data_IF_629005912594
#
_entry.id   IF_629005912594
#
_cell.length_a   1.000
_cell.length_b   1.000
_cell.length_c   1.000
_cell.angle_alpha   90.00
_cell.angle_beta   90.00
_cell.angle_gamma   90.00
#
_symmetry.space_group_name_H-M   'P 1'
#
loop_
_entity.id
_entity.type
_entity.pdbx_description
1 polymer ?
#
# COMPACT_ATOMS: atom_id res chain seq x y z
N UNK A 1 -43.19 -7.44 -4.58
CA UNK A 1 -41.89 -7.57 -4.41
C UNK A 1 -40.69 -6.51 -5.07
N UNK A 2 -40.30 -6.01 -4.57
CA UNK A 2 -39.01 -5.00 -5.58
C UNK A 2 -37.95 -4.89 -5.15
N UNK A 3 -37.31 -5.91 -5.31
CA UNK A 3 -35.81 -6.68 -5.37
C UNK A 3 -34.83 -5.35 -5.04
N UNK A 4 -34.30 -4.79 -3.71
CA UNK A 4 -33.66 -3.99 -3.79
C UNK A 4 -32.33 -4.39 -4.32
N UNK A 5 -32.23 -4.09 -5.45
CA UNK A 5 -30.31 -4.26 -5.83
C UNK A 5 -29.70 -4.38 -4.82
N UNK A 6 -28.86 -4.61 -4.14
CA UNK A 6 -27.91 -4.86 -3.13
C UNK A 6 -26.99 -3.53 -3.92
N UNK A 7 -26.81 -2.48 -3.55
CA UNK A 7 -25.62 -1.59 -4.04
C UNK A 7 -24.41 -2.25 -3.45
N UNK A 8 -23.42 -2.16 -4.81
CA UNK A 8 -21.81 -2.95 -4.79
C UNK A 8 -21.29 -2.61 -3.97
N UNK A 9 -20.15 -3.37 -3.32
CA UNK A 9 -18.65 -2.43 -2.17
C UNK A 9 -18.29 -1.58 -2.91
N UNK A 10 -17.43 -0.76 -2.33
CA UNK A 10 -17.08 0.69 -2.77
C UNK A 10 -15.93 0.02 -2.34
N UNK A 11 -14.91 -0.18 -3.84
CA UNK A 11 -12.84 0.33 -3.45
C UNK A 11 -12.70 1.44 -4.07
N UNK A 12 -11.91 1.73 -2.91
CA UNK A 12 -11.05 2.97 -2.97
C UNK A 12 -9.57 2.49 -3.04
N UNK A 13 -8.84 3.47 -3.88
CA UNK A 13 -7.09 2.64 -3.81
C UNK A 13 -6.62 4.52 -3.47
N UNK A 14 -5.69 4.89 -3.14
CA UNK A 14 -4.99 5.91 -2.47
C UNK A 14 -3.61 6.10 -2.33
N UNK A 15 -3.33 6.98 -3.46
CA UNK A 15 -1.87 7.54 -3.30
C UNK A 15 -1.46 8.13 -2.00
N UNK A 16 -0.06 7.85 -1.73
CA UNK A 16 0.99 8.80 -0.96
C UNK A 16 1.98 8.92 -1.59
N UNK A 17 3.10 9.48 -0.30
CA UNK A 17 4.53 8.87 -1.13
C UNK A 17 5.21 7.95 -1.76
N UNK A 18 5.18 7.64 -2.75
CA UNK A 18 5.64 6.21 -3.17
C UNK A 18 6.28 6.09 -4.82
N UNK A 19 6.61 5.79 -5.19
CA UNK A 19 6.87 4.95 -6.75
C UNK A 19 5.75 4.01 -7.69
N UNK A 20 4.34 4.09 -7.08
CA UNK A 20 3.34 3.76 -7.91
C UNK A 20 3.32 1.71 -7.89
N UNK A 21 4.29 1.88 -7.96
CA UNK A 21 4.32 0.14 -8.14
C UNK A 21 3.66 -0.65 -7.67
N UNK A 22 3.02 -0.54 -6.37
CA UNK A 22 1.98 -1.65 -5.93
C UNK A 22 0.60 -1.16 -6.28
N UNK A 23 0.24 0.14 -6.90
CA UNK A 23 -0.92 0.59 -7.77
C UNK A 23 -0.63 -0.35 -9.13
N UNK A 24 0.29 -0.01 -9.43
CA UNK A 24 0.57 -0.49 -11.04
C UNK A 24 0.79 -2.27 -10.78
N UNK A 25 1.16 -2.84 -9.52
CA UNK A 25 1.09 -4.54 -9.67
C UNK A 25 -0.25 -4.88 -9.20
N UNK A 26 -1.63 -3.92 -9.01
CA UNK A 26 -2.93 -4.18 -9.07
C UNK A 26 -3.44 -4.27 -10.24
N UNK A 27 -3.29 -2.87 -11.64
CA UNK A 27 -3.34 -2.40 -12.77
C UNK A 27 -3.09 -3.92 -13.24
N UNK A 28 -1.81 -4.17 -13.04
CA UNK A 28 -0.88 -5.62 -14.22
C UNK A 28 -2.23 -7.16 -13.21
N UNK A 29 -2.93 -7.37 -12.68
CA UNK A 29 -3.67 -8.30 -12.30
C UNK A 29 -4.70 -8.54 -13.84
N UNK A 30 -5.25 -7.06 -14.59
CA UNK A 30 -5.73 -7.49 -15.90
C UNK A 30 -7.11 -8.31 -15.51
N UNK A 31 -7.46 -9.29 -16.17
CA UNK A 31 -8.61 -10.31 -16.14
C UNK A 31 -9.11 -10.40 -14.53
N UNK A 32 -8.14 -10.44 -13.88
CA UNK A 32 -8.84 -10.57 -12.40
C UNK A 32 -9.37 -9.07 -11.61
N UNK A 33 -8.40 -7.94 -12.52
CA UNK A 33 -9.01 -6.72 -12.37
C UNK A 33 -10.53 -6.54 -12.52
N UNK A 34 -10.88 -7.06 -13.59
CA UNK A 34 -11.55 -6.67 -14.91
C UNK A 34 -13.02 -8.07 -14.01
N UNK A 35 -12.68 -8.96 -13.23
CA UNK A 35 -13.46 -10.18 -12.46
C UNK A 35 -14.06 -9.09 -10.92
N UNK A 36 -12.87 -8.10 -10.49
CA UNK A 36 -13.17 -7.51 -9.47
C UNK A 36 -14.13 -5.97 -9.96
N UNK A 37 -13.65 -5.60 -10.42
CA UNK A 37 -15.23 -4.21 -11.67
C UNK A 37 -16.12 -4.92 -11.71
N UNK A 38 -16.34 -5.77 -11.90
CA UNK A 38 -17.38 -6.91 -12.01
C UNK A 38 -18.43 -6.94 -10.75
N UNK A 39 -17.55 -7.12 -9.86
CA UNK A 39 -18.15 -7.69 -8.56
C UNK A 39 -18.15 -6.25 -7.39
N UNK A 40 -17.35 -5.09 -7.65
CA UNK A 40 -17.34 -3.72 -7.26
C UNK A 40 -17.73 -2.86 -7.58
N UNK A 41 -17.90 -1.36 -7.23
CA UNK A 41 -17.55 -0.30 -7.97
C UNK A 41 -16.40 -0.06 -7.37
N UNK A 42 -15.00 0.29 -8.13
CA UNK A 42 -14.06 1.29 -7.91
C UNK A 42 -14.10 2.46 -8.07
N UNK A 43 -14.75 2.64 -7.00
CA UNK A 43 -15.24 4.49 -6.59
C UNK A 43 -13.94 5.28 -6.13
N UNK A 44 -12.79 5.06 -5.92
CA UNK A 44 -11.43 5.95 -6.35
C UNK A 44 -10.06 5.06 -6.84
N UNK A 45 -9.59 5.31 -7.61
CA UNK A 45 -8.17 5.11 -8.11
C UNK A 45 -8.03 5.96 -9.01
N UNK A 46 -7.27 6.63 -8.79
CA UNK A 46 -6.53 7.60 -9.95
C UNK A 46 -5.81 7.35 -10.98
N UNK A 47 -4.95 6.45 -10.81
CA UNK A 47 -4.01 5.43 -11.93
C UNK A 47 -5.18 5.09 -13.04
N UNK A 48 -6.12 4.59 -12.83
CA UNK A 48 -7.23 3.34 -13.34
C UNK A 48 -8.15 4.62 -14.53
N UNK A 49 -8.88 5.90 -13.37
CA UNK A 49 -9.96 6.68 -13.83
C UNK A 49 -9.38 7.72 -13.06
N UNK A 50 -10.50 8.98 -13.37
CA UNK A 50 -10.32 10.09 -12.71
C UNK A 50 -12.07 10.65 -12.54
N UNK A 51 -12.19 9.48 -12.24
CA UNK A 51 -13.75 9.17 -11.33
C UNK A 51 -14.00 8.76 -10.21
N UNK A 52 -14.31 9.57 -9.26
CA UNK A 52 -14.67 9.29 -7.98
C UNK A 52 -15.81 9.55 -7.70
N UNK A 53 -15.86 8.45 -7.31
CA UNK A 53 -17.39 8.10 -6.53
C UNK A 53 -17.44 8.63 -4.66
N UNK A 54 -18.41 9.36 -4.37
CA UNK A 54 -18.53 9.81 -2.65
C UNK A 54 -18.52 8.35 -1.87
N UNK A 55 -17.93 8.23 -0.41
CA UNK A 55 -17.78 7.80 0.32
C UNK A 55 -19.11 7.70 0.90
N UNK A 56 -19.45 6.75 1.90
CA UNK A 56 -18.25 5.54 2.70
C UNK A 56 -17.71 4.54 1.54
N UNK A 57 -16.35 4.15 1.80
CA UNK A 57 -15.58 2.91 1.14
C UNK A 57 -16.06 1.87 1.86
N UNK A 58 -15.75 0.60 1.15
CA UNK A 58 -16.22 -0.37 2.30
C UNK A 58 -14.99 -0.98 2.17
N UNK A 59 -13.78 -0.69 1.25
CA UNK A 59 -12.71 -1.15 1.44
C UNK A 59 -11.76 -0.11 0.71
N UNK A 60 -10.28 0.58 1.71
CA UNK A 60 -9.82 1.14 1.06
C UNK A 60 -8.32 0.90 1.45
N UNK A 61 -7.37 0.76 0.21
CA UNK A 61 -6.44 0.26 0.05
C UNK A 61 -5.28 1.58 -0.18
N UNK A 62 -4.12 1.68 0.61
CA UNK A 62 -3.56 2.85 0.71
C UNK A 62 -2.26 2.73 0.29
N UNK A 63 -1.63 3.06 -0.24
CA UNK A 63 -0.03 2.90 -0.75
C UNK A 63 0.26 4.24 -0.60
N UNK A 64 1.79 4.10 -0.45
CA UNK A 64 2.69 5.21 -0.14
C UNK A 64 2.92 5.69 1.28
N UNK A 65 3.92 6.45 1.68
CA UNK A 65 4.01 7.03 3.15
C UNK A 65 3.86 8.21 3.55
N UNK A 66 3.89 8.69 4.77
CA UNK A 66 3.67 9.91 5.07
C UNK A 66 5.05 11.02 5.02
N UNK A 67 5.15 12.23 3.70
CA UNK A 67 6.08 12.72 3.94
C UNK A 67 6.10 14.63 3.86
N UNK A 68 4.89 14.73 4.30
CA UNK A 68 4.19 16.20 3.70
C UNK A 68 3.17 16.50 4.89
N UNK A 69 3.00 17.42 5.51
CA UNK A 69 1.76 18.06 6.52
C UNK A 69 0.73 17.32 5.67
N UNK A 70 0.20 18.09 4.41
CA UNK A 70 -0.70 17.94 3.59
C UNK A 70 -1.65 16.51 4.00
N UNK A 71 -0.26 15.18 3.75
CA UNK A 71 -0.29 14.04 3.75
C UNK A 71 -1.09 13.40 5.01
N UNK A 72 -0.24 13.98 5.93
CA UNK A 72 -0.63 13.17 7.76
C UNK A 72 -1.86 14.06 7.42
N UNK A 73 -2.37 15.28 7.65
CA UNK A 73 -3.73 15.81 7.00
C UNK A 73 -4.84 14.79 6.38
N UNK A 74 -4.72 14.64 5.38
CA UNK A 74 -5.30 13.72 4.50
C UNK A 74 -5.77 11.81 4.64
N UNK A 75 -4.24 11.83 5.20
CA UNK A 75 -5.06 9.97 5.77
C UNK A 75 -5.89 9.96 7.15
N UNK A 76 -6.26 11.13 7.94
CA UNK A 76 -7.06 10.69 8.47
C UNK A 76 -8.66 11.26 8.06
N UNK A 77 -8.62 12.12 7.23
CA UNK A 77 -9.70 12.01 6.22
C UNK A 77 -9.84 10.32 5.37
N UNK A 78 -9.00 9.83 4.75
CA UNK A 78 -9.26 8.97 4.22
C UNK A 78 -9.69 7.54 5.31
N UNK A 79 -8.83 7.55 6.62
CA UNK A 79 -9.51 6.62 7.33
C UNK A 79 -11.06 6.76 8.11
N UNK A 80 -11.93 8.03 8.19
CA UNK A 80 -13.04 8.71 8.06
C UNK A 80 -13.77 7.72 7.17
N UNK A 81 -13.64 8.16 5.86
CA UNK A 81 -14.59 7.40 5.44
C UNK A 81 -14.35 6.07 4.72
N UNK A 82 -13.29 5.39 5.43
CA UNK A 82 -12.97 3.88 5.07
C UNK A 82 -13.37 2.68 6.18
N UNK A 83 -14.57 1.59 5.83
CA UNK A 83 -14.61 0.92 6.74
C UNK A 83 -13.79 0.21 7.18
N UNK A 84 -12.82 -0.44 6.21
CA UNK A 84 -11.63 -1.25 6.39
C UNK A 84 -10.82 -0.36 5.31
N UNK A 85 -9.62 -0.18 5.99
CA UNK A 85 -8.42 0.70 5.84
C UNK A 85 -7.19 -0.23 5.85
N UNK A 86 -6.64 -0.73 4.37
CA UNK A 86 -5.78 -1.77 4.67
C UNK A 86 -4.43 -0.99 3.69
N UNK A 87 -3.24 -0.63 4.19
CA UNK A 87 -1.97 -0.46 3.70
C UNK A 87 -1.30 -1.26 2.83
N UNK A 88 -0.54 -0.72 1.71
CA UNK A 88 -0.47 -1.88 0.78
C UNK A 88 1.39 -1.32 0.25
N UNK A 89 2.23 -2.39 0.56
CA UNK A 89 3.42 -2.21 0.13
C UNK A 89 4.09 -1.65 1.03
N UNK A 90 5.96 -1.60 0.64
CA UNK A 90 6.77 -1.40 1.93
C UNK A 90 6.25 0.32 2.28
N UNK A 91 6.61 1.35 1.45
CA UNK A 91 6.17 2.63 1.39
C UNK A 91 4.97 2.81 2.76
N UNK A 92 3.88 1.96 2.61
CA UNK A 92 2.85 2.37 3.29
C UNK A 92 3.16 1.72 5.13
N UNK A 93 3.33 0.74 4.92
CA UNK A 93 3.67 -0.23 6.42
C UNK A 93 4.85 0.09 7.09
N UNK A 94 6.11 0.60 6.72
CA UNK A 94 7.02 1.04 7.00
C UNK A 94 8.07 2.41 6.58
N UNK A 95 7.68 2.88 5.64
CA UNK A 95 7.68 4.44 5.51
C UNK A 95 8.87 4.09 4.27
N UNK A 96 9.03 3.15 3.78
CA UNK A 96 9.72 2.57 2.08
C UNK A 96 10.75 2.92 1.86
N UNK A 97 11.55 2.85 0.97
CA UNK A 97 12.90 3.75 0.42
C UNK A 97 12.96 5.28 0.73
N UNK A 98 12.07 6.05 1.07
CA UNK A 98 11.77 7.23 1.27
C UNK A 98 11.88 7.77 2.62
N UNK A 99 12.26 6.65 3.49
CA UNK A 99 12.36 6.35 5.11
C UNK A 99 14.17 6.47 5.10
N UNK A 100 14.86 6.46 4.20
CA UNK A 100 16.27 6.31 4.02
C UNK A 100 16.90 7.74 4.21
N UNK A 101 15.92 8.74 4.29
CA UNK A 101 16.00 10.06 4.87
C UNK A 101 16.17 10.38 6.25
N UNK A 102 15.49 9.64 7.25
CA UNK A 102 15.61 9.44 7.99
C UNK A 102 16.63 9.06 8.77
N UNK A 103 17.52 8.67 8.34
CA UNK A 103 19.16 8.93 9.09
C UNK A 103 19.75 10.06 8.83
N UNK A 104 19.44 10.86 8.13
CA UNK A 104 20.01 12.40 8.24
C UNK A 104 18.96 13.60 8.00
N UNK A 105 19.18 14.50 8.36
CA UNK A 105 18.71 15.91 8.40
C UNK A 105 18.10 15.99 7.09
N UNK A 106 17.15 16.10 7.08
CA UNK A 106 16.31 16.54 5.22
C UNK A 106 16.63 17.74 4.76
N UNK A 107 16.60 18.52 5.95
CA UNK A 107 16.98 19.77 5.46
C UNK A 107 18.31 20.19 5.08
N UNK A 108 19.29 19.44 5.34
CA UNK A 108 20.91 19.69 4.71
C UNK A 108 20.55 19.15 3.43
N UNK A 109 19.84 17.83 2.75
CA UNK A 109 19.84 17.39 1.37
C UNK A 109 18.75 18.46 0.09
N UNK A 110 17.97 18.75 0.98
CA UNK A 110 16.73 19.45 -0.01
C UNK A 110 18.03 20.85 -0.43
N UNK A 111 18.70 21.44 -0.17
CA UNK A 111 19.10 22.32 -0.87
C UNK A 111 20.00 21.89 -2.13
N UNK A 112 20.46 20.68 -1.90
CA UNK A 112 21.21 20.20 -2.83
C UNK A 112 20.56 19.77 -3.98
N UNK A 113 19.75 18.91 -3.78
CA UNK A 113 18.66 18.63 -4.89
C UNK A 113 18.30 19.07 -5.57
N UNK A 114 17.84 20.47 -5.06
CA UNK A 114 16.24 21.27 -5.40
C UNK A 114 16.90 22.71 -5.78
N UNK A 115 16.60 23.08 -6.89
CA UNK A 115 17.20 24.48 -7.79
C UNK A 115 16.50 25.81 -6.50
N UNK A 116 14.87 25.26 -6.12
CA UNK A 116 14.50 26.54 -5.69
C UNK A 116 13.81 25.40 -4.02
N UNK A 117 14.64 25.53 -2.93
CA UNK A 117 14.69 24.61 -1.86
C UNK A 117 13.24 25.19 -0.98
N UNK A 118 12.68 26.33 -0.91
CA UNK A 118 11.93 27.32 -0.90
C UNK A 118 10.21 27.16 -0.89
N UNK A 119 10.83 26.47 -1.99
CA UNK A 119 8.69 26.05 -2.31
C UNK A 119 8.98 24.43 -2.39
N UNK A 120 9.77 23.87 -1.65
CA UNK A 120 9.58 22.15 -1.06
C UNK A 120 9.31 22.22 0.15
N UNK A 121 7.67 21.90 0.21
CA UNK A 121 7.38 21.44 1.93
C UNK A 121 7.19 19.74 2.29
N UNK A 122 7.88 19.88 3.19
CA UNK A 122 8.05 18.09 3.87
C UNK A 122 8.37 17.76 5.59
N UNK A 123 8.02 16.96 5.43
CA UNK A 123 8.45 16.97 7.34
C UNK A 123 9.55 16.38 7.04
N UNK A 124 10.20 16.06 8.43
CA UNK A 124 11.77 15.58 8.79
C UNK A 124 11.87 14.31 8.18
N UNK A 125 10.75 13.49 8.30
CA UNK A 125 10.58 11.57 8.52
C UNK A 125 9.96 11.31 7.56
N UNK A 126 10.37 10.13 6.45
CA UNK A 126 9.44 9.68 5.62
C UNK A 126 8.32 8.41 7.09
N UNK A 127 7.49 8.52 7.51
CA UNK A 127 6.95 7.37 7.80
C UNK A 127 5.60 6.81 7.55
N UNK A 128 5.08 5.47 8.43
CA UNK A 128 4.33 4.45 7.68
C UNK A 128 2.81 5.17 7.96
N UNK A 129 2.13 4.64 7.58
CA UNK A 129 0.23 5.12 7.68
C UNK A 129 0.07 4.20 8.59
N UNK A 130 0.29 3.39 9.64
CA UNK A 130 0.45 3.17 10.84
C UNK A 130 0.13 4.20 12.54
N UNK A 131 1.99 4.59 12.01
CA UNK A 131 2.04 5.88 12.55
C UNK A 131 0.73 7.56 13.00
N UNK A 132 -0.14 7.44 12.10
CA UNK A 132 -1.11 8.24 11.79
C UNK A 132 -2.56 8.16 12.28
N UNK A 133 -2.88 6.35 11.81
CA UNK A 133 -4.11 6.00 11.81
C UNK A 133 -4.22 4.70 12.05
N UNK A 134 -5.61 4.24 12.86
CA UNK A 134 -5.42 2.81 13.10
C UNK A 134 -5.83 2.06 11.47
N UNK A 135 -4.75 0.80 11.41
CA UNK A 135 -4.94 0.11 10.38
C UNK A 135 -5.46 -1.16 10.28
N UNK A 136 -6.74 -1.88 9.63
CA UNK A 136 -7.04 -3.09 9.80
C UNK A 136 -6.15 -3.98 9.24
N UNK A 137 -5.92 -4.04 8.29
CA UNK A 137 -4.62 -5.14 7.38
C UNK A 137 -3.30 -4.43 6.88
N UNK A 138 -1.90 -4.84 7.12
CA UNK A 138 -0.79 -4.89 6.03
C UNK A 138 -0.67 -5.38 5.16
N UNK A 139 -0.65 -5.52 4.01
CA UNK A 139 0.28 -5.94 3.13
C UNK A 139 2.00 -5.75 2.26
N UNK A 140 2.82 -6.13 3.19
CA UNK A 140 4.00 -5.75 3.00
C UNK A 140 4.24 -6.00 1.57
N UNK A 141 5.64 -5.41 1.09
CA UNK A 141 6.30 -5.97 -0.40
C UNK A 141 6.53 -4.64 -1.07
N UNK A 142 7.86 -5.05 -1.72
CA UNK A 142 8.45 -3.66 -2.86
C UNK A 142 8.28 -4.09 -3.84
N UNK A 143 7.59 -4.37 -5.07
CA UNK A 143 6.08 -3.95 -5.14
C UNK A 143 5.20 -4.90 -4.06
N UNK A 144 4.33 -4.81 -4.29
CA UNK A 144 3.35 -6.38 -3.19
C UNK A 144 3.01 -7.52 -4.26
N UNK A 145 3.44 -8.79 -3.93
CA UNK A 145 2.59 -9.64 -4.93
C UNK A 145 0.97 -10.00 -5.43
N UNK A 146 1.24 -9.80 -6.44
CA UNK A 146 -0.45 -9.81 -6.81
C UNK A 146 -1.44 -10.92 -6.79
N UNK A 147 -0.97 -12.15 -6.01
CA UNK A 147 -1.88 -13.05 -5.54
C UNK A 147 -2.34 -12.87 -4.07
N UNK A 148 -1.27 -12.21 -3.20
CA UNK A 148 -1.43 -12.11 -1.99
C UNK A 148 -2.48 -10.95 -2.12
N UNK A 149 -2.83 -9.94 -3.23
CA UNK A 149 -3.39 -8.52 -3.03
C UNK A 149 -4.85 -9.35 -3.59
N UNK A 150 -5.37 -10.30 -4.37
CA UNK A 150 -5.64 -10.71 -4.79
C UNK A 150 -7.15 -11.43 -3.49
N UNK A 151 -6.03 -12.00 -2.91
CA UNK A 151 -6.42 -12.68 -1.53
C UNK A 151 -6.65 -12.21 -0.56
N UNK A 152 -6.36 -10.73 -0.36
CA UNK A 152 -6.53 -10.20 0.52
C UNK A 152 -8.08 -8.86 0.10
N UNK A 153 -7.98 -8.56 -0.71
CA UNK A 153 -9.44 -7.72 -1.61
C UNK A 153 -10.56 -9.00 -1.51
N UNK A 154 -10.34 -10.16 -1.90
CA UNK A 154 -10.99 -11.43 -2.11
C UNK A 154 -11.73 -11.34 -0.08
N UNK A 155 -10.89 -11.43 0.93
CA UNK A 155 -10.73 -11.49 1.78
C UNK A 155 -11.96 -11.13 2.76
N UNK A 156 -11.28 -9.50 2.36
CA UNK A 156 -12.21 -8.26 2.43
C UNK A 156 -13.67 -8.12 2.04
N UNK A 157 -13.90 -8.49 1.09
CA UNK A 157 -15.07 -8.85 -0.11
C UNK A 157 -15.93 -10.05 0.66
N UNK A 158 -15.64 -11.11 1.08
CA UNK A 158 -16.52 -12.12 1.50
C UNK A 158 -16.15 -11.76 3.32
N UNK A 159 -15.89 -11.10 4.08
CA UNK A 159 -16.20 -10.70 5.64
C UNK A 159 -14.88 -11.62 6.24
N UNK A 160 -13.65 -12.37 5.41
CA UNK A 160 -12.80 -12.70 6.11
C UNK A 160 -11.66 -12.69 6.42
N UNK A 161 -10.99 -13.50 7.03
CA UNK A 161 -9.08 -12.64 7.40
C UNK A 161 -8.90 -13.05 6.20
N UNK A 162 -7.77 -12.38 5.62
CA UNK A 162 -6.98 -12.77 4.65
C UNK A 162 -5.81 -14.04 5.16
N UNK A 163 -6.10 -15.24 4.13
CA UNK A 163 -4.96 -16.07 4.96
C UNK A 163 -3.45 -16.43 3.86
N UNK A 164 -3.01 -15.38 4.26
CA UNK A 164 -1.15 -15.05 3.86
C UNK A 164 -0.19 -15.40 4.71
N UNK A 165 0.82 -15.92 4.12
CA UNK A 165 2.03 -16.41 4.64
C UNK A 165 2.64 -15.33 5.92
N UNK A 166 2.93 -15.62 7.33
CA UNK A 166 3.05 -14.65 7.74
C UNK A 166 4.42 -14.80 8.45
N UNK A 167 5.67 -15.79 7.98
CA UNK A 167 6.75 -15.92 7.76
C UNK A 167 7.96 -15.11 7.40
N UNK A 168 9.11 -15.01 7.48
CA UNK A 168 10.09 -14.51 6.35
C UNK A 168 10.33 -15.52 5.21
N UNK A 169 11.04 -14.83 4.69
CA UNK A 169 11.11 -15.18 3.06
C UNK A 169 12.29 -16.45 3.03
N UNK A 170 13.21 -16.49 4.60
CA UNK A 170 14.17 -17.23 5.21
C UNK A 170 13.39 -18.67 4.98
N UNK A 171 12.15 -18.70 5.77
CA UNK A 171 11.73 -20.06 6.24
C UNK A 171 11.19 -20.58 4.54
N UNK A 172 11.11 -19.79 3.59
CA UNK A 172 10.53 -20.45 1.87
C UNK A 172 11.99 -21.26 2.19
N UNK A 173 12.80 -20.34 1.84
CA UNK A 173 14.20 -21.54 1.56
C UNK A 173 14.62 -22.31 2.26
N UNK A 174 14.24 -22.54 3.65
CA UNK A 174 14.54 -23.43 3.69
C UNK A 174 13.73 -24.76 3.98
N UNK A 175 12.16 -24.98 3.96
CA UNK A 175 11.17 -25.49 3.24
C UNK A 175 11.72 -26.07 2.25
N UNK A 176 12.45 -25.39 1.05
CA UNK A 176 12.93 -26.00 -0.55
C UNK A 176 14.11 -26.57 -0.42
N UNK A 177 14.85 -26.68 0.90
CA UNK A 177 16.22 -27.15 1.42
C UNK A 177 17.25 -26.58 0.61
N UNK A 178 17.39 -25.31 0.36
CA UNK A 178 18.67 -24.24 -0.50
C UNK A 178 19.23 -24.21 1.06
N UNK A 179 20.31 -23.90 0.54
CA UNK A 179 21.71 -23.14 1.03
C UNK A 179 21.36 -21.93 1.02
N UNK A 180 21.77 -21.20 2.27
CA UNK A 180 21.54 -19.63 3.13
C UNK A 180 22.70 -18.90 2.48
N UNK A 181 23.11 -18.28 1.08
CA UNK A 181 24.26 -17.70 1.08
C UNK A 181 24.59 -17.00 1.53
N UNK A 182 24.14 -15.84 2.70
CA UNK A 182 24.38 -15.29 3.57
C UNK A 182 25.16 -16.21 4.69
N UNK A 183 24.86 -17.34 5.06
CA UNK A 183 25.53 -18.21 6.31
C UNK A 183 26.81 -18.93 5.65
N UNK A 184 26.61 -19.51 3.70
CA UNK A 184 27.28 -19.98 3.89
C UNK A 184 28.51 -19.75 2.77
N UNK A 185 28.13 -18.46 2.35
CA UNK A 185 29.41 -17.17 1.96
C UNK A 185 29.57 -16.11 1.97
N UNK A 186 28.46 -15.28 3.33
CA UNK A 186 28.79 -13.94 4.28
C UNK A 186 27.94 -13.01 3.27
N UNK A 187 27.81 -13.15 2.01
CA UNK A 187 27.42 -12.17 0.76
C UNK A 187 25.60 -11.66 1.22
N UNK A 188 25.57 -10.00 1.05
CA UNK A 188 23.90 -9.78 1.67
C UNK A 188 22.82 -10.92 0.22
N UNK A 189 21.82 -11.12 0.58
CA UNK A 189 20.83 -11.54 0.13
C UNK A 189 19.63 -10.61 0.30
N UNK A 190 18.48 -10.62 -0.54
CA UNK A 190 17.52 -10.22 -1.02
C UNK A 190 16.38 -10.70 -1.38
N UNK A 191 16.70 -12.30 -0.90
CA UNK A 191 15.31 -13.11 -1.03
C UNK A 191 15.71 -14.61 -1.96
N UNK A 192 14.54 -15.45 -1.96
CA UNK A 192 14.95 -16.58 -2.81
C UNK A 192 14.02 -15.67 -4.39
#
# INVERSE_FOLDING_TARGET
MTIKRQSKPKLAVWKFASCDGCQLSLLDCEDELLAIAGIVDVANFLEASREVLKGPYDLSLVEGSITTPHNAERIHHVRRVSKVLVTIGACATSGGIQALRNFAAVGDWVPLVYATPSVIETLKTSTPISNHVPVDFELPGCPIDKGQLLEVVNAFLHRRKPLLPSHSVCVECKIRGLVCVTVAKGIPCLGP
#
